data_IF_903643587004
#
_entry.id   IF_903643587004
#
_cell.length_a   1.000
_cell.length_b   1.000
_cell.length_c   1.000
_cell.angle_alpha   90.00
_cell.angle_beta   90.00
_cell.angle_gamma   90.00
#
_symmetry.space_group_name_H-M   'P 1'
#
loop_
_entity.id
_entity.type
_entity.pdbx_description
1 polymer ?
#
# COMPACT_ATOMS: atom_id res chain seq x y z
N UNK A 1 3.64 -75.74 -15.16
CA UNK A 1 2.01 -76.06 -15.63
C UNK A 1 1.64 -77.58 -16.04
N UNK A 2 0.98 -78.25 -15.93
CA UNK A 2 0.97 -79.77 -16.24
C UNK A 2 0.64 -79.51 -18.27
N UNK A 3 1.24 -79.94 -19.17
CA UNK A 3 1.29 -80.25 -20.15
C UNK A 3 -0.14 -80.92 -20.57
N UNK A 4 -0.98 -80.98 -19.97
CA UNK A 4 -2.18 -82.33 -19.87
C UNK A 4 -3.39 -81.01 -21.16
N UNK A 5 -3.64 -81.75 -22.08
CA UNK A 5 -4.31 -81.31 -23.13
C UNK A 5 -6.00 -81.66 -22.32
N UNK A 6 -6.62 -80.97 -21.71
CA UNK A 6 -7.78 -80.63 -21.17
C UNK A 6 -8.98 -80.95 -22.25
N UNK A 7 -8.32 -80.32 -23.75
CA UNK A 7 -9.14 -80.90 -24.74
C UNK A 7 -9.27 -81.98 -25.25
N UNK A 8 -8.24 -82.41 -25.54
CA UNK A 8 -8.10 -84.05 -25.89
C UNK A 8 -9.02 -84.83 -24.95
N UNK A 9 -8.74 -84.42 -22.91
CA UNK A 9 -9.31 -85.29 -22.07
C UNK A 9 -10.54 -85.47 -22.54
N UNK A 10 -11.30 -84.29 -22.28
CA UNK A 10 -12.40 -83.71 -22.84
C UNK A 10 -13.59 -85.01 -24.16
N UNK A 11 -12.47 -84.51 -25.17
CA UNK A 11 -13.55 -85.25 -25.98
C UNK A 11 -13.20 -86.99 -25.59
N UNK A 12 -11.90 -87.14 -25.20
CA UNK A 12 -11.98 -88.55 -24.66
C UNK A 12 -13.33 -89.57 -23.68
N UNK A 13 -13.30 -88.00 -23.10
CA UNK A 13 -14.40 -88.83 -22.10
C UNK A 13 -15.65 -88.62 -22.62
N UNK A 14 -16.25 -87.61 -23.39
CA UNK A 14 -17.58 -87.49 -24.25
C UNK A 14 -17.59 -88.89 -25.02
N UNK A 15 -16.60 -89.56 -25.41
CA UNK A 15 -16.38 -90.27 -26.15
C UNK A 15 -17.22 -91.80 -25.71
N UNK A 16 -16.65 -91.57 -24.62
CA UNK A 16 -16.28 -92.97 -23.59
C UNK A 16 -17.59 -93.04 -22.75
N UNK A 17 -18.46 -91.81 -22.67
CA UNK A 17 -20.07 -91.72 -21.72
C UNK A 17 -21.12 -92.65 -22.41
N UNK A 18 -20.73 -94.03 -22.08
CA UNK A 18 -21.88 -95.01 -22.72
C UNK A 18 -22.94 -95.44 -21.67
N UNK A 19 -23.33 -94.47 -20.61
CA UNK A 19 -24.43 -94.69 -19.53
C UNK A 19 -24.06 -95.02 -17.90
N UNK A 20 -23.98 -95.51 -17.23
CA UNK A 20 -23.71 -96.04 -15.62
C UNK A 20 -22.61 -97.10 -15.66
N UNK A 21 -21.52 -96.32 -14.97
CA UNK A 21 -20.38 -97.14 -14.67
C UNK A 21 -20.85 -97.93 -13.06
N UNK A 22 -20.35 -98.99 -13.22
CA UNK A 22 -20.70 -100.02 -11.30
C UNK A 22 -18.75 -101.12 -11.73
N UNK A 23 -18.75 -100.70 -10.38
CA UNK A 23 -17.69 -102.29 -10.17
C UNK A 23 -18.67 -103.05 -9.38
N UNK A 24 -17.90 -104.59 -10.10
CA UNK A 24 -18.68 -105.78 -9.85
C UNK A 24 -17.46 -106.85 -9.70
N UNK A 25 -17.63 -107.67 -8.45
CA UNK A 25 -16.83 -108.98 -8.20
C UNK A 25 -17.62 -110.31 -8.86
N UNK A 26 -16.49 -111.28 -9.39
CA UNK A 26 -17.57 -112.19 -9.94
C UNK A 26 -16.37 -113.35 -9.22
N UNK A 27 -17.29 -114.92 -9.19
CA UNK A 27 -16.05 -115.66 -8.82
C UNK A 27 -16.71 -117.23 -9.87
N UNK A 28 -15.32 -117.49 -10.70
CA UNK A 28 -15.74 -118.62 -11.55
C UNK A 28 -14.70 -119.78 -11.35
N UNK A 29 -15.14 -120.75 -11.13
CA UNK A 29 -14.20 -122.11 -11.28
C UNK A 29 -12.73 -122.11 -11.74
N UNK A 30 -12.77 -121.04 -13.14
CA UNK A 30 -11.69 -120.89 -14.12
C UNK A 30 -10.85 -119.54 -13.35
N UNK A 31 -11.68 -118.71 -12.94
CA UNK A 31 -11.68 -117.81 -12.59
C UNK A 31 -11.34 -117.14 -10.70
N UNK A 32 -11.13 -117.45 -9.95
CA UNK A 32 -11.34 -117.09 -8.59
C UNK A 32 -11.05 -116.01 -7.69
N UNK A 33 -12.06 -115.10 -7.66
CA UNK A 33 -11.44 -113.53 -7.40
C UNK A 33 -11.52 -112.41 -8.44
N UNK A 34 -12.31 -112.65 -9.68
CA UNK A 34 -12.21 -111.83 -10.66
C UNK A 34 -13.42 -110.85 -10.27
N UNK A 35 -12.82 -109.39 -11.41
CA UNK A 35 -13.73 -108.30 -10.79
C UNK A 35 -13.69 -107.81 -12.26
N UNK A 36 -15.11 -106.71 -12.26
CA UNK A 36 -15.47 -106.30 -14.00
C UNK A 36 -16.01 -104.92 -13.42
N UNK A 37 -15.73 -104.28 -14.69
CA UNK A 37 -16.95 -103.09 -14.95
C UNK A 37 -17.77 -103.20 -15.75
N UNK A 38 -19.31 -102.92 -15.18
CA UNK A 38 -20.46 -103.03 -16.00
C UNK A 38 -20.95 -101.81 -16.00
N UNK A 39 -21.08 -101.09 -17.33
CA UNK A 39 -21.56 -99.90 -17.99
C UNK A 39 -23.47 -100.63 -18.51
N UNK A 40 -24.37 -99.95 -18.56
CA UNK A 40 -25.77 -100.52 -17.94
C UNK A 40 -26.23 -101.67 -17.37
N UNK A 41 -25.33 -101.91 -16.40
CA UNK A 41 -25.44 -103.57 -15.63
C UNK A 41 -24.87 -104.35 -16.79
N UNK A 42 -24.43 -104.34 -18.11
CA UNK A 42 -23.76 -105.29 -18.80
C UNK A 42 -22.03 -105.40 -18.52
N UNK A 43 -21.35 -106.27 -18.41
CA UNK A 43 -20.13 -106.14 -18.28
C UNK A 43 -19.44 -105.85 -19.55
N UNK A 44 -18.29 -104.59 -19.04
CA UNK A 44 -17.80 -104.04 -20.40
C UNK A 44 -15.53 -104.08 -20.42
N UNK A 45 -15.22 -104.56 -18.99
CA UNK A 45 -14.23 -104.20 -19.21
C UNK A 45 -13.92 -105.58 -17.60
N UNK A 46 -12.85 -106.62 -18.00
CA UNK A 46 -12.47 -107.98 -17.17
C UNK A 46 -11.37 -108.17 -16.84
N UNK A 47 -11.31 -107.82 -15.91
CA UNK A 47 -9.55 -108.43 -14.99
C UNK A 47 -9.75 -110.11 -15.11
N UNK A 48 -8.63 -111.08 -15.88
CA UNK A 48 -8.46 -112.18 -15.73
C UNK A 48 -6.81 -112.48 -15.13
N UNK A 49 -7.35 -113.86 -14.30
CA UNK A 49 -6.15 -114.55 -13.61
C UNK A 49 -5.00 -114.47 -13.94
N UNK A 50 -4.56 -113.65 -14.81
CA UNK A 50 -3.12 -113.13 -15.04
C UNK A 50 -2.51 -111.67 -14.49
N UNK A 51 -3.52 -110.99 -14.23
CA UNK A 51 -2.84 -109.83 -14.37
C UNK A 51 -2.12 -109.21 -13.70
N UNK A 52 -0.82 -107.99 -13.94
CA UNK A 52 0.21 -107.74 -13.80
C UNK A 52 -0.20 -106.93 -12.20
N UNK A 53 0.45 -107.20 -11.00
CA UNK A 53 -0.19 -107.51 -9.79
C UNK A 53 -1.03 -107.85 -8.87
N UNK A 54 -1.71 -108.84 -9.40
CA UNK A 54 -2.80 -109.80 -9.13
C UNK A 54 -3.63 -109.49 -8.92
N UNK A 55 -4.73 -110.31 -8.07
CA UNK A 55 -6.30 -109.95 -8.46
C UNK A 55 -6.25 -108.66 -7.01
N UNK A 56 -5.53 -108.64 -6.08
CA UNK A 56 -6.26 -107.12 -5.22
C UNK A 56 -5.48 -106.10 -6.30
N UNK A 57 -4.74 -105.87 -6.79
CA UNK A 57 -3.96 -104.74 -7.48
C UNK A 57 -5.28 -104.49 -8.34
N UNK A 58 -6.27 -105.38 -8.80
CA UNK A 58 -6.35 -105.46 -10.20
C UNK A 58 -8.34 -104.94 -9.72
N UNK A 59 -8.15 -105.27 -8.60
CA UNK A 59 -9.41 -104.75 -7.99
C UNK A 59 -9.66 -103.40 -7.95
N UNK A 60 -8.74 -102.78 -7.16
CA UNK A 60 -8.53 -101.36 -6.92
C UNK A 60 -8.27 -100.69 -8.62
N UNK A 61 -7.89 -101.25 -8.82
CA UNK A 61 -7.51 -100.62 -10.29
C UNK A 61 -9.33 -100.21 -11.12
N UNK A 62 -10.02 -101.54 -10.94
CA UNK A 62 -11.51 -101.39 -11.48
C UNK A 62 -12.28 -100.32 -10.64
N UNK A 63 -12.08 -100.55 -9.51
CA UNK A 63 -13.01 -99.82 -8.36
C UNK A 63 -12.46 -98.31 -8.75
N UNK A 64 -11.27 -97.96 -8.85
CA UNK A 64 -10.91 -96.50 -9.64
C UNK A 64 -11.36 -95.98 -10.59
N UNK A 65 -11.26 -96.67 -11.86
CA UNK A 65 -12.12 -96.48 -13.07
C UNK A 65 -13.65 -96.65 -13.01
N UNK A 66 -14.01 -97.42 -12.36
CA UNK A 66 -15.78 -96.99 -12.04
C UNK A 66 -15.56 -96.08 -11.29
N UNK A 67 -15.22 -95.54 -10.33
CA UNK A 67 -15.95 -94.39 -9.78
C UNK A 67 -15.05 -92.71 -10.26
N UNK A 68 -13.77 -93.38 -11.36
CA UNK A 68 -13.27 -91.84 -11.99
C UNK A 68 -13.97 -92.03 -13.79
N UNK A 69 -15.40 -92.33 -13.62
CA UNK A 69 -15.74 -92.45 -15.00
C UNK A 69 -15.92 -91.24 -15.76
N UNK A 70 -16.73 -91.25 -16.96
CA UNK A 70 -16.06 -90.31 -17.58
C UNK A 70 -17.04 -89.22 -17.65
N UNK A 71 -18.72 -89.14 -16.85
CA UNK A 71 -19.07 -88.30 -16.62
C UNK A 71 -18.64 -87.40 -15.33
N UNK A 72 -18.24 -88.55 -14.09
CA UNK A 72 -17.26 -87.72 -13.27
C UNK A 72 -15.94 -86.95 -13.74
N UNK A 73 -15.30 -87.36 -14.89
CA UNK A 73 -13.85 -86.53 -15.55
C UNK A 73 -14.29 -85.26 -16.13
N UNK A 74 -16.00 -85.31 -16.81
CA UNK A 74 -16.30 -84.81 -17.17
C UNK A 74 -17.02 -83.32 -16.64
N UNK A 75 -17.63 -83.72 -15.36
CA UNK A 75 -17.92 -82.66 -14.37
C UNK A 75 -17.35 -81.82 -13.94
N UNK A 76 -15.75 -82.54 -13.33
CA UNK A 76 -14.28 -81.80 -12.63
C UNK A 76 -13.72 -80.68 -13.93
N UNK A 77 -13.52 -81.23 -15.19
CA UNK A 77 -13.54 -80.55 -16.55
C UNK A 77 -14.68 -79.32 -16.62
N UNK A 78 -16.06 -79.44 -15.91
CA UNK A 78 -16.75 -78.44 -16.42
C UNK A 78 -15.90 -77.12 -15.19
N UNK A 79 -16.04 -77.73 -13.92
CA UNK A 79 -15.46 -77.08 -12.92
C UNK A 79 -14.57 -76.69 -12.55
N UNK A 80 -13.48 -77.31 -13.56
CA UNK A 80 -12.64 -76.22 -13.49
C UNK A 80 -12.05 -74.88 -14.63
N UNK A 81 -13.04 -75.33 -15.54
CA UNK A 81 -13.36 -74.31 -16.80
C UNK A 81 -14.10 -72.79 -15.93
N UNK A 82 -14.92 -73.45 -14.97
CA UNK A 82 -15.62 -72.56 -14.51
C UNK A 82 -14.60 -71.51 -13.35
N UNK A 83 -14.06 -72.53 -12.35
CA UNK A 83 -13.02 -72.12 -12.03
C UNK A 83 -12.06 -71.00 -12.29
N UNK A 84 -11.58 -71.33 -13.83
CA UNK A 84 -10.79 -70.37 -14.44
C UNK A 84 -11.18 -69.16 -14.85
N UNK A 85 -12.34 -69.01 -15.30
CA UNK A 85 -13.27 -68.01 -15.78
C UNK A 85 -13.52 -67.35 -14.11
N UNK A 86 -14.31 -67.89 -13.42
CA UNK A 86 -14.08 -66.80 -12.19
C UNK A 86 -12.83 -66.09 -11.84
N UNK A 87 -11.91 -67.31 -11.72
CA UNK A 87 -10.50 -66.29 -11.40
C UNK A 87 -10.26 -65.05 -12.03
N UNK A 88 -10.33 -65.39 -13.33
CA UNK A 88 -9.85 -64.27 -14.46
C UNK A 88 -11.10 -63.14 -14.27
N UNK A 89 -12.25 -63.66 -13.90
CA UNK A 89 -13.38 -62.29 -13.71
C UNK A 89 -12.72 -61.71 -12.39
N UNK A 90 -12.27 -62.12 -11.46
CA UNK A 90 -11.53 -61.64 -9.97
C UNK A 90 -10.75 -60.91 -10.42
N UNK A 91 -9.66 -61.67 -11.02
CA UNK A 91 -7.97 -60.84 -11.21
C UNK A 91 -8.35 -59.17 -12.06
N UNK A 92 -9.73 -59.58 -13.12
CA UNK A 92 -9.76 -58.00 -13.92
C UNK A 92 -10.39 -57.13 -12.65
N UNK A 93 -11.31 -57.53 -11.88
CA UNK A 93 -11.97 -56.93 -11.01
C UNK A 93 -11.26 -55.89 -9.55
N UNK A 94 -10.25 -57.24 -9.14
CA UNK A 94 -8.91 -56.81 -8.46
C UNK A 94 -8.26 -55.58 -9.05
N UNK A 95 -7.82 -55.51 -10.51
CA UNK A 95 -7.32 -54.25 -11.26
C UNK A 95 -7.85 -53.30 -11.42
N UNK A 96 -9.01 -53.00 -11.26
CA UNK A 96 -10.11 -52.16 -11.51
C UNK A 96 -10.19 -51.76 -10.51
N UNK A 97 -10.36 -52.26 -9.14
CA UNK A 97 -10.41 -51.75 -7.86
C UNK A 97 -9.21 -51.23 -7.39
N UNK A 98 -7.64 -51.56 -7.80
CA UNK A 98 -6.26 -51.19 -7.97
C UNK A 98 -5.96 -49.83 -8.44
N UNK A 99 -6.65 -49.58 -9.73
CA UNK A 99 -6.92 -48.11 -10.22
C UNK A 99 -7.19 -47.08 -9.87
N UNK A 100 -9.02 -47.44 -9.29
CA UNK A 100 -9.93 -46.79 -8.85
C UNK A 100 -9.03 -46.16 -7.18
N UNK A 101 -8.53 -47.24 -6.42
CA UNK A 101 -7.89 -46.79 -5.54
C UNK A 101 -6.39 -45.58 -5.59
N UNK A 102 -5.98 -46.08 -6.66
CA UNK A 102 -4.73 -44.97 -7.22
C UNK A 102 -5.15 -43.74 -7.18
N UNK A 103 -6.29 -44.03 -8.13
CA UNK A 103 -7.05 -42.46 -8.90
C UNK A 103 -7.46 -41.53 -7.26
N UNK A 104 -7.80 -42.46 -6.79
CA UNK A 104 -8.40 -41.85 -5.47
C UNK A 104 -7.49 -41.02 -4.50
N UNK A 105 -6.34 -41.83 -4.28
CA UNK A 105 -5.05 -41.18 -3.74
C UNK A 105 -4.89 -40.13 -4.20
N UNK A 106 -4.97 -39.95 -5.44
CA UNK A 106 -3.87 -39.20 -6.64
C UNK A 106 -5.12 -37.88 -6.00
N UNK A 107 -6.71 -37.52 -6.27
CA UNK A 107 -7.45 -36.97 -6.06
C UNK A 107 -7.54 -36.64 -4.46
N UNK A 108 -7.48 -37.64 -3.75
CA UNK A 108 -6.91 -36.97 -1.86
C UNK A 108 -5.94 -36.15 -1.65
N UNK A 109 -4.85 -36.58 -2.34
CA UNK A 109 -3.60 -35.84 -2.32
C UNK A 109 -3.81 -34.20 -2.70
N UNK A 110 -4.42 -34.02 -4.34
CA UNK A 110 -4.51 -32.78 -4.55
C UNK A 110 -5.28 -31.91 -4.00
N UNK A 111 -6.72 -32.41 -2.81
CA UNK A 111 -7.64 -32.16 -2.08
C UNK A 111 -6.78 -31.56 -0.89
N UNK A 112 -6.13 -32.13 -0.34
CA UNK A 112 -5.01 -32.27 0.59
C UNK A 112 -4.21 -30.94 0.14
N UNK A 113 -3.69 -30.64 -0.86
CA UNK A 113 -2.83 -29.80 -0.87
C UNK A 113 -3.87 -28.10 -1.03
N UNK A 114 -4.89 -28.39 -1.53
CA UNK A 114 -5.88 -27.35 -1.85
C UNK A 114 -6.27 -26.87 -0.17
N UNK A 115 -6.52 -27.53 0.93
CA UNK A 115 -6.45 -27.58 2.04
C UNK A 115 -5.42 -26.72 2.50
N UNK A 116 -4.43 -27.10 1.86
CA UNK A 116 -2.92 -26.35 3.02
C UNK A 116 -3.09 -25.05 2.36
N UNK A 117 -3.19 -24.95 0.96
CA UNK A 117 -2.89 -23.60 0.42
C UNK A 117 -4.41 -22.84 1.01
N UNK A 118 -5.32 -23.39 0.99
CA UNK A 118 -6.19 -22.19 1.92
C UNK A 118 -5.61 -21.91 3.28
N UNK A 119 -5.63 -22.43 4.21
CA UNK A 119 -5.05 -22.27 5.46
C UNK A 119 -3.94 -21.47 5.55
N UNK A 120 -3.14 -21.67 4.54
CA UNK A 120 -1.80 -20.45 4.40
C UNK A 120 -2.37 -19.49 4.01
N UNK A 121 -3.18 -19.20 3.23
CA UNK A 121 -3.98 -17.89 2.61
C UNK A 121 -4.76 -17.35 3.86
N UNK A 122 -5.29 -17.85 4.81
CA UNK A 122 -6.19 -17.39 5.74
C UNK A 122 -5.59 -16.94 6.73
N UNK A 123 -4.57 -17.69 7.20
CA UNK A 123 -3.26 -17.66 7.98
C UNK A 123 -2.87 -15.85 7.55
N UNK A 124 -2.55 -15.61 6.01
CA UNK A 124 -2.34 -14.74 5.77
C UNK A 124 -2.93 -13.31 5.74
N UNK A 125 -4.44 -13.93 5.16
CA UNK A 125 -5.26 -12.86 5.48
C UNK A 125 -5.72 -12.47 6.80
N UNK A 126 -5.51 -13.46 7.85
CA UNK A 126 -5.52 -13.07 9.24
C UNK A 126 -4.21 -11.99 9.95
N UNK A 127 -3.02 -12.32 9.32
CA UNK A 127 -2.11 -11.09 9.16
C UNK A 127 -2.67 -9.94 9.07
N UNK A 128 -2.88 -9.67 7.72
CA UNK A 128 -3.02 -8.32 7.07
C UNK A 128 -4.13 -7.92 7.94
N UNK A 129 -5.20 -8.71 7.91
CA UNK A 129 -6.24 -7.58 8.84
C UNK A 129 -5.91 -7.18 10.43
N UNK A 130 -5.02 -8.18 10.96
CA UNK A 130 -4.37 -7.44 12.06
C UNK A 130 -3.19 -6.03 11.88
N UNK A 131 -2.74 -6.32 11.08
CA UNK A 131 -1.89 -5.13 10.80
C UNK A 131 -2.77 -4.25 10.14
N UNK A 132 -3.69 -4.07 9.68
CA UNK A 132 -4.84 -3.03 9.23
C UNK A 132 -5.54 -2.46 10.65
N UNK A 133 -5.92 -3.29 11.28
CA UNK A 133 -6.49 -3.05 12.73
C UNK A 133 -5.61 -2.33 13.54
N UNK A 134 -4.38 -2.82 13.66
CA UNK A 134 -3.31 -2.09 14.42
C UNK A 134 -3.25 -0.27 13.78
N UNK A 135 -2.96 0.01 12.25
CA UNK A 135 -3.22 0.47 11.93
C UNK A 135 -3.99 1.65 12.24
N UNK A 136 -5.10 0.83 11.70
CA UNK A 136 -6.50 2.20 11.78
C UNK A 136 -6.41 2.22 13.92
N UNK A 137 -6.06 1.72 14.53
CA UNK A 137 -6.03 2.27 15.77
C UNK A 137 -5.27 2.89 16.69
N UNK A 138 -4.07 3.39 15.73
CA UNK A 138 -3.19 4.01 16.15
C UNK A 138 -3.55 5.11 15.49
N UNK A 139 -4.10 5.37 13.89
CA UNK A 139 -4.50 6.64 13.39
C UNK A 139 -5.81 7.20 14.17
N UNK A 140 -6.70 6.15 14.39
CA UNK A 140 -7.88 6.48 15.49
C UNK A 140 -7.61 7.34 16.61
N UNK A 141 -6.33 6.60 17.33
CA UNK A 141 -6.04 7.19 18.51
C UNK A 141 -5.35 8.48 18.37
N UNK A 142 -4.53 8.61 17.23
CA UNK A 142 -3.74 9.92 16.77
C UNK A 142 -4.93 11.22 16.83
N UNK A 143 -6.16 10.94 16.39
CA UNK A 143 -6.98 12.08 16.19
C UNK A 143 -8.11 12.68 17.23
N UNK A 144 -8.57 11.02 17.86
CA UNK A 144 -9.34 11.08 18.96
C UNK A 144 -9.00 10.97 20.53
N UNK A 145 -7.61 10.66 20.44
CA UNK A 145 -7.07 10.51 21.92
C UNK A 145 -7.17 9.45 22.29
N UNK A 146 -8.09 8.45 22.27
CA UNK A 146 -8.07 7.21 22.89
C UNK A 146 -8.15 6.28 21.56
N UNK A 147 -8.24 5.10 21.57
CA UNK A 147 -8.23 3.86 20.65
C UNK A 147 -9.93 3.54 20.42
N UNK A 148 -10.31 3.28 19.19
CA UNK A 148 -11.70 2.88 19.05
C UNK A 148 -12.18 1.55 19.71
N UNK A 149 -13.38 1.61 19.87
CA UNK A 149 -14.24 0.22 20.42
C UNK A 149 -14.99 -0.66 19.57
N UNK A 150 -14.09 -1.62 19.10
CA UNK A 150 -14.74 -2.51 17.26
C UNK A 150 -15.71 -2.85 18.36
N UNK A 151 -17.09 -2.70 17.38
CA UNK A 151 -17.71 -3.56 17.55
C UNK A 151 -18.91 -3.96 16.32
N UNK A 152 -20.09 -5.37 16.33
CA UNK A 152 -20.51 -5.54 15.41
C UNK A 152 -21.48 -4.50 14.49
N UNK A 153 -21.51 -2.95 15.69
CA UNK A 153 -22.59 -1.55 14.63
C UNK A 153 -21.13 -0.81 14.64
N UNK A 154 -19.40 -0.71 15.10
CA UNK A 154 -18.83 -0.06 14.57
C UNK A 154 -17.59 -0.81 13.46
N UNK A 155 -17.67 -0.32 12.43
CA UNK A 155 -16.96 -0.62 11.59
C UNK A 155 -15.19 0.40 10.92
N UNK A 156 -14.66 -0.47 10.87
CA UNK A 156 -13.66 0.69 9.62
C UNK A 156 -14.19 1.98 9.18
N UNK A 157 -15.36 1.97 8.17
CA UNK A 157 -16.39 3.04 7.96
C UNK A 157 -16.09 4.15 8.75
N UNK A 158 -17.18 3.78 9.87
CA UNK A 158 -17.72 4.61 10.66
C UNK A 158 -15.98 5.07 11.42
N UNK A 159 -15.37 4.57 11.88
CA UNK A 159 -13.94 4.99 12.22
C UNK A 159 -12.94 5.77 11.64
N UNK A 160 -13.16 6.05 10.14
CA UNK A 160 -12.95 6.89 9.53
C UNK A 160 -13.95 8.48 9.10
N UNK A 161 -15.09 8.13 9.04
CA UNK A 161 -16.05 8.76 9.45
C UNK A 161 -16.08 9.65 10.67
N UNK A 162 -15.53 9.56 11.92
CA UNK A 162 -15.72 10.20 13.07
C UNK A 162 -13.85 11.00 13.11
N UNK A 163 -12.91 10.02 12.00
CA UNK A 163 -11.97 10.80 11.86
C UNK A 163 -12.20 12.19 11.44
N UNK A 164 -12.63 12.14 9.94
CA UNK A 164 -12.41 12.95 8.79
C UNK A 164 -13.54 14.43 9.80
N UNK A 165 -14.65 14.18 10.70
CA UNK A 165 -15.25 14.56 10.75
C UNK A 165 -14.72 15.27 12.24
N UNK A 166 -13.99 14.96 12.68
CA UNK A 166 -13.19 15.41 13.85
C UNK A 166 -11.72 16.45 13.37
N UNK A 167 -11.48 15.75 11.87
CA UNK A 167 -10.40 17.51 11.64
C UNK A 167 -10.97 18.30 10.61
N UNK A 168 -11.95 17.66 10.59
CA UNK A 168 -12.92 18.92 9.50
C UNK A 168 -13.54 20.40 10.75
N UNK A 169 -13.74 19.70 12.10
CA UNK A 169 -14.12 20.97 13.23
C UNK A 169 -12.46 21.23 13.49
N UNK A 170 -11.38 21.28 13.80
CA UNK A 170 -10.05 21.88 14.02
C UNK A 170 -9.76 22.15 12.86
N UNK A 171 -10.29 22.10 11.55
CA UNK A 171 -9.44 23.47 10.57
C UNK A 171 -10.37 24.12 10.50
N UNK A 172 -11.63 24.15 10.88
CA UNK A 172 -12.84 25.85 11.06
C UNK A 172 -12.60 26.14 12.18
N UNK A 173 -12.10 25.46 13.23
CA UNK A 173 -11.45 26.27 14.26
C UNK A 173 -10.35 26.92 14.24
N UNK A 174 -9.60 26.57 13.79
CA UNK A 174 -8.02 27.36 13.29
C UNK A 174 -8.25 28.35 12.16
N UNK A 175 -8.94 27.95 11.49
CA UNK A 175 -9.77 29.31 10.22
C UNK A 175 -9.70 30.31 10.91
N UNK A 176 -11.10 30.14 12.07
CA UNK A 176 -11.54 31.11 13.26
C UNK A 176 -10.41 31.85 14.27
N UNK A 177 -9.33 31.01 14.44
CA UNK A 177 -8.42 31.64 15.39
C UNK A 177 -7.37 32.87 14.29
N UNK A 178 -7.37 32.47 13.05
CA UNK A 178 -6.64 33.34 12.17
C UNK A 178 -7.67 34.56 11.85
N UNK A 179 -9.24 34.45 11.92
CA UNK A 179 -9.87 35.18 11.48
C UNK A 179 -9.68 36.34 12.95
N UNK A 180 -9.79 35.34 13.77
CA UNK A 180 -9.51 36.61 15.06
C UNK A 180 -8.25 37.32 14.95
N UNK A 181 -7.33 36.73 15.37
CA UNK A 181 -5.99 37.37 15.00
C UNK A 181 -6.00 38.43 14.45
N UNK A 182 -6.35 38.24 12.76
CA UNK A 182 -6.40 39.29 11.89
C UNK A 182 -7.82 40.98 12.51
N UNK A 183 -8.51 40.42 13.44
CA UNK A 183 -9.65 41.60 13.50
C UNK A 183 -9.23 41.75 14.83
N UNK A 184 -8.24 41.30 15.62
CA UNK A 184 -7.42 41.77 16.62
C UNK A 184 -6.18 42.64 16.15
N UNK A 185 -5.89 42.29 15.34
CA UNK A 185 -4.31 43.30 14.61
C UNK A 185 -5.39 44.26 13.98
N UNK A 186 -6.15 44.12 13.33
CA UNK A 186 -7.06 45.66 12.55
C UNK A 186 -7.66 46.34 13.85
N UNK A 187 -8.49 45.91 14.68
CA UNK A 187 -8.21 46.85 15.94
C UNK A 187 -7.43 47.35 16.59
N UNK A 188 -6.30 46.82 16.89
CA UNK A 188 -4.95 47.09 17.58
C UNK A 188 -4.33 48.16 16.67
N UNK A 189 -4.58 48.39 15.07
CA UNK A 189 -4.24 49.33 14.38
C UNK A 189 -5.06 50.61 14.35
N UNK A 190 -6.44 50.59 14.44
CA UNK A 190 -7.44 51.97 14.62
C UNK A 190 -6.55 52.61 15.64
N UNK A 191 -6.03 54.19 14.91
CA UNK A 191 -5.95 55.14 15.96
C UNK A 191 -6.99 56.15 16.07
N UNK A 192 -7.71 56.77 17.22
CA UNK A 192 -8.21 57.77 17.56
C UNK A 192 -8.16 58.57 16.98
N UNK A 193 -9.02 60.06 16.34
CA UNK A 193 -8.26 60.87 15.20
C UNK A 193 -8.95 61.99 16.69
N UNK A 194 -7.99 63.06 16.97
CA UNK A 194 -8.05 63.87 18.20
C UNK A 194 -6.90 64.75 17.66
N UNK A 195 -7.87 65.90 16.73
CA UNK A 195 -6.70 67.53 15.91
C UNK A 195 -6.25 67.62 16.97
N UNK A 196 -4.54 68.05 16.91
CA UNK A 196 -3.90 68.83 17.79
C UNK A 196 -4.71 70.49 16.75
N UNK A 197 -4.52 71.39 17.62
CA UNK A 197 -4.96 73.21 17.09
C UNK A 197 -4.49 74.17 17.67
N UNK A 198 -3.79 74.62 17.53
CA UNK A 198 -2.64 75.62 17.71
C UNK A 198 -4.16 77.11 18.65
N UNK A 199 -2.91 77.84 19.76
CA UNK A 199 -3.61 78.63 20.55
C UNK A 199 -4.51 79.74 19.28
N UNK A 200 -4.09 79.94 18.67
CA UNK A 200 -4.77 81.29 17.90
C UNK A 200 -5.90 80.23 16.50
N UNK A 201 -5.72 79.10 16.27
CA UNK A 201 -6.65 78.79 15.42
C UNK A 201 -8.01 78.65 16.37
N UNK A 202 -7.62 77.80 18.15
CA UNK A 202 -8.85 77.53 19.02
C UNK A 202 -9.23 79.58 19.47
N UNK A 203 -8.56 80.52 19.19
CA UNK A 203 -9.31 81.71 19.15
C UNK A 203 -9.69 82.20 18.78
N UNK A 204 -9.64 81.79 17.41
CA UNK A 204 -10.60 82.21 16.05
C UNK A 204 -11.71 81.43 16.13
N UNK A 205 -11.85 80.14 16.52
CA UNK A 205 -13.01 79.02 16.60
C UNK A 205 -14.19 79.78 17.81
N UNK A 206 -13.33 80.33 18.86
CA UNK A 206 -13.90 80.74 20.47
C UNK A 206 -14.77 82.05 20.72
N UNK A 207 -14.13 83.24 20.05
CA UNK A 207 -14.61 84.23 20.07
C UNK A 207 -13.31 84.56 20.73
N UNK A 208 -12.17 84.63 20.44
CA UNK A 208 -10.74 85.20 20.88
C UNK A 208 -10.57 85.40 22.32
N UNK A 209 -11.12 84.69 23.20
CA UNK A 209 -10.48 84.30 24.46
C UNK A 209 -9.27 84.05 24.54
N UNK A 210 -8.26 84.16 24.97
CA UNK A 210 -6.32 83.71 25.17
C UNK A 210 -6.38 82.41 26.28
N UNK A 211 -7.34 82.77 27.54
CA UNK A 211 -7.12 81.80 28.68
C UNK A 211 -8.01 81.08 27.82
N UNK A 212 -9.18 81.07 28.05
CA UNK A 212 -9.60 79.68 26.97
C UNK A 212 -9.15 79.09 25.89
N UNK A 213 -8.46 79.41 25.26
CA UNK A 213 -7.62 78.44 23.96
C UNK A 213 -6.71 77.89 24.30
N UNK A 214 -5.53 78.10 25.57
CA UNK A 214 -4.66 77.91 26.37
C UNK A 214 -5.02 77.07 26.96
N UNK A 215 -5.87 77.11 27.66
CA UNK A 215 -6.94 75.90 28.81
C UNK A 215 -7.41 75.09 27.41
N UNK A 216 -8.13 75.16 26.51
CA UNK A 216 -8.61 74.15 25.40
C UNK A 216 -7.34 73.10 24.94
N UNK A 217 -5.97 74.03 24.46
CA UNK A 217 -5.05 73.23 23.94
C UNK A 217 -4.76 72.52 24.92
N UNK A 218 -4.14 72.97 26.31
CA UNK A 218 -3.80 71.84 27.57
C UNK A 218 -4.46 71.22 27.89
N UNK A 219 -5.74 71.04 27.83
CA UNK A 219 -6.81 70.27 27.95
C UNK A 219 -6.65 68.90 26.96
N UNK A 220 -6.91 69.24 25.45
CA UNK A 220 -6.34 68.37 24.32
C UNK A 220 -5.02 67.68 24.81
N UNK A 221 -4.23 68.29 25.04
CA UNK A 221 -2.93 67.43 25.08
C UNK A 221 -2.84 66.48 26.38
N UNK A 222 -3.44 66.80 27.36
CA UNK A 222 -3.63 65.72 28.14
C UNK A 222 -4.62 65.01 27.99
N UNK A 223 -5.50 64.97 27.66
CA UNK A 223 -6.43 64.02 26.93
C UNK A 223 -5.96 63.16 25.38
N UNK A 224 -4.97 63.68 24.54
CA UNK A 224 -4.11 62.73 24.01
C UNK A 224 -3.23 62.05 24.91
N UNK A 225 -2.34 62.61 25.79
CA UNK A 225 -1.85 61.89 26.85
C UNK A 225 -2.17 60.49 27.83
N UNK A 226 -3.15 60.71 28.68
CA UNK A 226 -4.29 59.68 28.86
C UNK A 226 -4.46 58.90 28.05
N UNK A 227 -5.06 58.86 26.93
CA UNK A 227 -5.40 57.51 25.83
C UNK A 227 -4.28 56.90 25.18
N UNK A 228 -2.77 57.75 25.01
CA UNK A 228 -1.74 56.75 24.82
C UNK A 228 -1.21 56.32 26.12
N UNK A 229 -1.44 57.00 27.17
CA UNK A 229 -1.18 56.02 28.16
C UNK A 229 -2.07 54.52 28.61
N UNK A 230 -3.40 55.05 28.27
CA UNK A 230 -4.27 53.73 28.12
C UNK A 230 -3.66 52.03 26.78
N UNK A 231 -2.60 52.68 26.29
CA UNK A 231 -2.34 51.92 25.07
C UNK A 231 -3.13 52.30 23.80
N UNK A 232 -3.56 53.32 23.22
CA UNK A 232 -4.73 53.68 22.13
C UNK A 232 -4.14 54.22 21.70
N UNK A 233 -3.65 53.58 19.82
CA UNK A 233 -3.69 55.01 19.11
C UNK A 233 -3.66 56.49 18.96
N UNK A 234 -2.90 57.42 18.63
CA UNK A 234 -4.02 58.89 18.46
C UNK A 234 -3.08 59.11 16.99
N UNK A 235 -3.66 59.03 15.73
CA UNK A 235 -3.08 59.60 15.05
C UNK A 235 -2.61 60.93 14.82
N UNK A 236 -1.40 60.93 14.74
CA UNK A 236 -0.36 62.23 14.86
C UNK A 236 -0.93 63.40 13.40
N UNK A 237 -1.31 64.65 13.65
CA UNK A 237 -1.55 65.39 12.80
C UNK A 237 0.30 65.65 12.46
N UNK A 238 -0.04 65.97 11.27
CA UNK A 238 1.33 66.56 10.65
C UNK A 238 1.46 68.05 11.40
N UNK A 239 2.02 68.54 12.43
CA UNK A 239 2.31 69.69 12.96
C UNK A 239 3.22 70.37 10.93
N UNK A 240 2.84 71.13 10.52
CA UNK A 240 3.32 72.14 9.51
C UNK A 240 4.40 72.11 10.10
N UNK A 241 5.85 72.41 10.40
CA UNK A 241 6.94 72.48 10.96
C UNK A 241 7.54 72.41 9.66
N UNK A 242 7.48 73.85 9.35
CA UNK A 242 8.54 74.66 8.87
C UNK A 242 9.62 73.81 8.55
N UNK A 243 10.80 73.34 7.89
CA UNK A 243 11.63 72.57 7.97
C UNK A 243 12.50 72.60 6.49
N UNK A 244 12.80 74.07 6.77
CA UNK A 244 13.75 74.47 4.96
C UNK A 244 15.24 74.39 5.23
N UNK A 245 15.66 73.01 5.66
CA UNK A 245 17.09 72.73 5.80
C UNK A 245 18.00 71.32 5.15
N UNK A 246 16.72 70.44 4.94
CA UNK A 246 16.95 68.67 4.90
C UNK A 246 17.76 68.88 2.86
N UNK A 247 17.55 69.55 1.92
CA UNK A 247 17.73 69.46 1.10
C UNK A 247 18.83 69.33 0.12
N UNK A 248 20.19 69.85 1.01
CA UNK A 248 21.18 69.65 -0.22
C UNK A 248 21.95 68.84 0.11
N UNK A 249 22.74 68.44 -1.22
CA UNK A 249 23.45 67.16 -1.57
C UNK A 249 22.29 66.54 -2.61
N UNK A 250 20.98 66.26 -3.27
CA UNK A 250 20.28 65.29 -3.92
C UNK A 250 21.28 65.22 -4.67
N UNK A 251 21.83 64.11 -5.56
CA UNK A 251 22.68 63.75 -6.94
C UNK A 251 21.70 64.41 -8.15
N UNK A 252 21.49 64.76 -8.82
CA UNK A 252 21.21 65.59 -10.14
C UNK A 252 21.58 66.61 -10.85
N UNK A 253 20.69 67.27 -11.72
CA UNK A 253 21.34 68.51 -12.54
C UNK A 253 20.91 69.45 -11.82
N UNK A 254 21.88 70.68 -11.00
CA UNK A 254 21.55 71.49 -9.90
C UNK A 254 22.67 72.59 -10.72
N UNK A 255 21.29 74.02 -10.78
CA UNK A 255 21.95 75.35 -11.16
C UNK A 255 23.04 75.60 -10.17
N UNK A 256 24.35 76.06 -10.98
CA UNK A 256 25.42 76.26 -10.61
C UNK A 256 25.13 77.25 -9.42
N UNK A 257 24.43 78.30 -9.36
CA UNK A 257 24.25 79.07 -7.71
C UNK A 257 23.80 78.55 -6.56
N UNK A 258 23.28 77.56 -7.15
CA UNK A 258 22.76 76.45 -5.82
C UNK A 258 23.94 75.46 -5.08
N UNK A 259 25.09 75.27 -5.56
CA UNK A 259 26.22 74.36 -5.16
C UNK A 259 27.42 75.04 -4.69
N UNK A 260 27.21 74.04 -3.44
CA UNK A 260 28.44 75.01 -2.03
C UNK A 260 29.19 74.22 -2.21
N UNK A 261 30.39 74.36 -1.11
CA UNK A 261 31.56 74.53 -0.93
C UNK A 261 31.19 72.69 -0.11
N UNK A 262 31.48 71.66 -0.54
CA UNK A 262 31.66 70.50 0.06
C UNK A 262 30.73 69.55 -0.70
N UNK A 263 30.13 70.18 -2.00
CA UNK A 263 29.26 68.95 -2.95
C UNK A 263 30.45 68.68 -3.60
N UNK A 264 29.83 67.30 -4.61
CA UNK A 264 30.59 67.08 -5.47
C UNK A 264 29.80 66.71 -6.63
N UNK A 265 30.78 67.39 -8.35
CA UNK A 265 30.31 67.55 -9.06
C UNK A 265 31.37 67.03 -10.33
N UNK A 266 30.22 66.50 -11.48
CA UNK A 266 30.96 65.81 -12.28
C UNK A 266 31.17 66.88 -13.72
N UNK A 267 32.26 66.98 -13.73
CA UNK A 267 32.42 67.90 -15.53
C UNK A 267 33.39 67.67 -16.41
N UNK A 268 33.28 66.73 -16.90
CA UNK A 268 33.74 66.16 -18.29
C UNK A 268 34.00 64.71 -18.06
N UNK A 269 33.36 64.09 -17.29
CA UNK A 269 33.17 62.78 -17.10
C UNK A 269 34.28 62.45 -15.96
N UNK A 270 34.87 63.48 -15.11
CA UNK A 270 35.74 63.63 -13.80
C UNK A 270 34.66 64.30 -12.99
N UNK A 271 34.92 63.90 -11.27
CA UNK A 271 34.40 63.86 -10.39
C UNK A 271 35.22 64.98 -9.40
N UNK A 272 34.51 66.35 -9.41
CA UNK A 272 35.63 67.05 -8.10
C UNK A 272 34.47 67.63 -7.30
N UNK A 273 35.62 67.91 -5.97
CA UNK A 273 34.84 68.31 -4.83
C UNK A 273 34.88 69.84 -4.92
N UNK A 274 34.05 70.48 -4.95
CA UNK A 274 33.28 72.16 -4.88
C UNK A 274 34.19 72.54 -3.69
N UNK A 275 35.36 73.51 -3.46
CA UNK A 275 36.26 73.95 -2.28
C UNK A 275 35.60 75.48 -2.54
N UNK A 276 34.86 76.26 -3.52
CA UNK A 276 33.99 77.53 -3.44
C UNK A 276 33.49 77.35 -4.37
N UNK A 277 32.23 78.64 -4.15
CA UNK A 277 31.32 78.96 -5.43
C UNK A 277 31.30 80.39 -5.39
N UNK A 278 31.88 81.42 -5.95
CA UNK A 278 31.87 82.69 -6.39
C UNK A 278 30.65 82.84 -7.57
N UNK A 279 29.75 84.32 -7.31
CA UNK A 279 29.20 84.14 -8.12
C UNK A 279 29.25 85.81 -8.46
N UNK A 280 29.51 86.44 -9.85
CA UNK A 280 29.18 87.82 -10.02
C UNK A 280 28.36 88.12 -11.26
N UNK A 281 27.90 89.04 -11.33
CA UNK A 281 26.64 89.80 -12.08
C UNK A 281 25.90 88.76 -13.07
N UNK A 282 26.81 87.86 -13.98
CA UNK A 282 26.41 87.13 -15.03
C UNK A 282 26.83 85.67 -15.12
N UNK A 283 27.83 85.36 -13.89
CA UNK A 283 28.59 84.06 -14.50
C UNK A 283 28.61 83.57 -13.12
N UNK A 284 29.23 82.22 -12.67
CA UNK A 284 29.31 81.55 -11.24
C UNK A 284 30.54 80.47 -11.90
N UNK A 285 31.59 80.81 -10.57
CA UNK A 285 32.82 79.39 -10.79
C UNK A 285 32.74 79.73 -9.88
N UNK A 286 32.81 77.63 -10.11
CA UNK A 286 33.29 76.51 -9.12
C UNK A 286 34.59 76.62 -9.10
N UNK A 287 35.41 76.85 -7.79
CA UNK A 287 36.64 76.14 -7.51
C UNK A 287 36.42 74.95 -6.62
N UNK A 288 37.24 74.09 -7.65
CA UNK A 288 37.46 72.68 -6.74
C UNK A 288 38.69 72.39 -6.37
N UNK A 289 38.89 71.25 -5.47
CA UNK A 289 39.94 70.67 -4.52
C UNK A 289 41.13 70.49 -5.25
N UNK A 290 41.88 70.91 -5.62
CA UNK A 290 42.96 71.04 -6.13
C UNK A 290 43.53 71.94 -7.61
N UNK A 291 42.39 73.38 -7.42
CA UNK A 291 42.87 74.26 -8.10
C UNK A 291 42.65 74.48 -9.40
N UNK A 292 41.48 73.04 -10.10
CA UNK A 292 40.83 73.89 -11.70
C UNK A 292 39.65 74.79 -10.98
N UNK A 293 39.20 74.85 -11.96
CA UNK A 293 37.31 75.87 -12.06
C UNK A 293 36.17 75.77 -12.88
N UNK A 294 35.81 75.52 -12.53
CA UNK A 294 34.54 75.35 -13.89
C UNK A 294 33.64 77.16 -13.85
N UNK A 295 34.02 77.88 -14.85
CA UNK A 295 33.28 79.11 -14.99
C UNK A 295 31.96 79.25 -16.15
N UNK A 296 30.90 79.47 -15.43
CA UNK A 296 29.69 79.00 -16.45
C UNK A 296 28.49 80.14 -16.08
N UNK A 297 27.40 80.65 -17.33
CA UNK A 297 26.66 81.17 -16.72
C UNK A 297 25.84 81.14 -15.60
N UNK A 298 25.01 81.70 -14.79
CA UNK A 298 24.13 81.68 -13.47
C UNK A 298 23.22 80.39 -13.41
N UNK A 299 22.32 80.65 -14.75
CA UNK A 299 21.81 79.31 -15.17
C UNK A 299 22.35 77.70 -15.65
N UNK A 300 23.50 77.77 -15.56
CA UNK A 300 24.09 76.31 -16.33
C UNK A 300 23.73 76.25 -14.69
N UNK A 301 23.56 74.29 -15.59
CA UNK A 301 23.14 73.16 -14.90
C UNK A 301 24.59 72.27 -14.97
N UNK A 302 24.56 72.13 -14.20
CA UNK A 302 26.03 71.09 -13.33
C UNK A 302 25.29 69.75 -12.78
N UNK A 303 25.51 68.44 -12.98
CA UNK A 303 25.69 66.95 -12.41
C UNK A 303 26.65 67.32 -11.22
N UNK A 304 25.44 67.42 -9.91
CA UNK A 304 26.12 67.25 -8.60
C UNK A 304 25.67 65.25 -8.40
N UNK A 305 27.19 64.69 -8.25
CA UNK A 305 27.06 63.54 -7.68
C UNK A 305 27.45 63.14 -6.28
N UNK A 306 27.35 62.27 -5.60
CA UNK A 306 27.57 62.14 -4.38
C UNK A 306 29.01 61.70 -4.10
N UNK A 307 29.30 61.95 -2.91
CA UNK A 307 30.60 61.88 -2.55
C UNK A 307 31.12 60.62 -3.10
N UNK A 308 32.24 60.14 -3.63
CA UNK A 308 33.00 58.58 -4.22
C UNK A 308 33.19 57.90 -2.80
N UNK A 309 32.94 57.00 -3.18
CA UNK A 309 33.08 55.73 -2.23
C UNK A 309 34.29 55.06 -2.43
N UNK A 310 35.52 55.70 -1.38
CA UNK A 310 36.57 54.24 -1.53
C UNK A 310 36.59 53.00 -1.70
N UNK A 311 36.52 52.50 -2.59
CA UNK A 311 36.21 51.14 -2.89
C UNK A 311 37.28 50.37 -1.93
N UNK A 312 36.94 49.83 -0.28
CA UNK A 312 37.62 48.74 0.28
C UNK A 312 37.62 47.56 0.07
N UNK A 313 38.99 46.91 -0.25
CA UNK A 313 38.75 45.22 -0.11
C UNK A 313 38.11 45.00 1.28
N UNK A 314 37.25 43.81 0.90
CA UNK A 314 36.95 42.77 1.91
C UNK A 314 38.14 41.68 2.08
N UNK A 315 38.84 41.47 3.06
CA UNK A 315 39.25 40.56 3.41
C UNK A 315 38.33 39.35 3.85
N UNK A 316 38.43 38.35 3.61
CA UNK A 316 37.10 37.15 3.98
C UNK A 316 38.14 36.45 5.20
N UNK A 317 37.62 36.66 6.64
CA UNK A 317 37.91 35.87 7.87
C UNK A 317 37.65 34.61 7.58
N UNK A 318 38.39 33.39 7.62
CA UNK A 318 38.21 32.16 8.47
C UNK A 318 38.22 32.04 9.91
#
# INVERSE_FOLDING_TARGET
MSNIDKQALREAAEKADSGDWSYGEFNSPDLTGGAHIRINGRGAVYCLNKATGGIKQSRVVLAYIAAFNPKVALALLDENLQLQREKDAIEAVALALRDDMRQARELLAAAERRIAEFERSETQLISERDDAESAMNDAYKAVMGQPPEWSNWFSFENAIDEIELACELWRNQTDDVIQFRQRIAELEARAVNLPKRSVGEVMHLSGFSRDYAEGWCAGNDNAIHEIRAAGIGVKQQEDSVDSDVGSRNQPGMVVAVHIGAGDFVKVKGQVFEVEETDFDDHDVTLWFVGGNALKCAAGCQVEVVSAPVAAGIKVKEE
#
